data_IF_162950117686
#
_entry.id   IF_162950117686
#
_cell.length_a   1.000
_cell.length_b   1.000
_cell.length_c   1.000
_cell.angle_alpha   90.00
_cell.angle_beta   90.00
_cell.angle_gamma   90.00
#
_symmetry.space_group_name_H-M   'P 1'
#
loop_
_entity.id
_entity.type
_entity.pdbx_description
1 polymer ?
#
# COMPACT_ATOMS: atom_id res chain seq x y z
N UNK A 1 11.61 1.28 -26.31
CA UNK A 1 10.56 2.22 -25.12
C UNK A 1 9.34 2.48 -25.46
N UNK A 2 8.13 2.19 -25.26
CA UNK A 2 6.52 2.98 -26.17
C UNK A 2 6.55 4.31 -25.46
N UNK A 3 6.21 4.99 -26.05
CA UNK A 3 6.26 6.53 -25.99
C UNK A 3 5.09 6.45 -24.52
N UNK A 4 5.27 7.21 -23.48
CA UNK A 4 4.06 7.48 -22.19
C UNK A 4 3.34 8.11 -22.61
N UNK A 5 2.98 9.25 -23.37
CA UNK A 5 2.28 10.34 -23.78
C UNK A 5 1.26 9.73 -25.12
N UNK A 6 1.15 8.90 -25.90
CA UNK A 6 0.28 8.25 -26.31
C UNK A 6 -0.93 7.58 -26.45
N UNK A 7 -1.55 8.17 -25.28
CA UNK A 7 -2.74 7.41 -25.03
C UNK A 7 -4.05 7.36 -25.74
N UNK A 8 -4.13 6.22 -26.00
CA UNK A 8 -5.37 6.15 -26.91
C UNK A 8 -6.29 5.46 -26.32
N UNK A 9 -7.15 6.46 -26.95
CA UNK A 9 -8.98 6.24 -26.31
C UNK A 9 -9.02 4.55 -27.07
N UNK A 10 -9.48 3.82 -26.34
CA UNK A 10 -9.72 2.32 -26.91
C UNK A 10 -11.11 1.67 -26.54
N UNK A 11 -11.82 1.43 -27.55
CA UNK A 11 -13.32 0.50 -27.31
C UNK A 11 -13.98 -0.25 -26.64
N UNK A 12 -14.29 -0.44 -25.82
CA UNK A 12 -15.13 -0.76 -24.52
C UNK A 12 -14.68 -2.01 -24.53
N UNK A 13 -15.13 -3.01 -25.62
CA UNK A 13 -14.75 -4.78 -25.42
C UNK A 13 -13.47 -4.57 -25.24
N UNK A 14 -12.67 -4.10 -26.07
CA UNK A 14 -11.08 -4.15 -25.88
C UNK A 14 -10.20 -3.59 -24.70
N UNK A 15 -10.85 -2.72 -23.81
CA UNK A 15 -10.29 -2.60 -22.09
C UNK A 15 -11.17 -3.62 -21.56
N UNK A 16 -12.02 -4.14 -22.01
CA UNK A 16 -12.26 -5.42 -20.59
C UNK A 16 -11.45 -6.74 -21.15
N UNK A 17 -10.75 -6.76 -22.36
CA UNK A 17 -9.97 -7.72 -22.72
C UNK A 17 -8.41 -7.55 -21.95
N UNK A 18 -8.22 -5.88 -22.00
CA UNK A 18 -6.93 -5.31 -21.68
C UNK A 18 -6.80 -6.21 -19.97
N UNK A 19 -8.38 -5.38 -19.39
CA UNK A 19 -8.02 -6.00 -17.59
C UNK A 19 -8.27 -7.00 -17.65
N UNK A 20 -8.90 -7.74 -17.67
CA UNK A 20 -8.67 -9.35 -18.02
C UNK A 20 -7.48 -10.03 -18.17
N UNK A 21 -6.62 -9.67 -18.84
CA UNK A 21 -4.83 -10.02 -19.25
C UNK A 21 -4.63 -9.43 -18.11
N UNK A 22 -4.64 -8.09 -17.98
CA UNK A 22 -3.65 -7.69 -16.62
C UNK A 22 -3.97 -8.23 -15.38
N UNK A 23 -5.31 -9.14 -15.45
CA UNK A 23 -5.56 -9.76 -14.24
C UNK A 23 -4.67 -10.99 -14.04
N UNK A 24 -4.72 -11.76 -15.23
CA UNK A 24 -3.79 -13.09 -15.06
C UNK A 24 -2.39 -12.05 -15.23
N UNK A 25 -1.76 -11.86 -15.39
CA UNK A 25 -0.13 -11.15 -15.40
C UNK A 25 -0.48 -10.99 -13.80
N UNK A 26 -0.71 -9.85 -13.09
CA UNK A 26 -0.70 -9.23 -11.97
C UNK A 26 -1.20 -9.79 -10.61
N UNK A 27 -2.20 -11.17 -11.11
CA UNK A 27 -3.31 -11.61 -10.09
C UNK A 27 -4.13 -10.65 -9.34
N UNK A 28 -4.68 -11.30 -8.39
CA UNK A 28 -5.88 -10.68 -7.31
C UNK A 28 -4.61 -9.38 -6.79
N UNK A 29 -3.99 -8.96 -6.34
CA UNK A 29 -3.38 -8.16 -5.48
C UNK A 29 -3.67 -6.88 -5.78
N UNK A 30 -3.58 -6.74 -7.71
CA UNK A 30 -3.92 -5.14 -7.93
C UNK A 30 -5.26 -4.41 -7.92
N UNK A 31 -5.24 -3.57 -6.95
CA UNK A 31 -6.25 -2.75 -6.54
C UNK A 31 -6.99 -2.06 -7.84
N UNK A 32 -7.91 -1.19 -7.77
CA UNK A 32 -8.18 -0.19 -8.82
C UNK A 32 -7.05 0.70 -9.27
N UNK A 33 -6.79 1.44 -8.26
CA UNK A 33 -5.58 2.55 -8.41
C UNK A 33 -4.58 2.02 -9.06
N UNK A 34 -4.08 0.54 -8.19
CA UNK A 34 -2.53 0.05 -8.77
C UNK A 34 -3.03 -0.61 -10.43
N UNK A 35 -4.17 -0.67 -11.00
CA UNK A 35 -4.54 -1.64 -11.96
C UNK A 35 -4.64 -0.79 -13.12
N UNK A 36 -5.55 0.70 -12.45
CA UNK A 36 -5.35 2.04 -13.28
C UNK A 36 -4.10 2.39 -13.86
N UNK A 37 -3.25 2.48 -13.03
CA UNK A 37 -1.76 3.00 -13.00
C UNK A 37 -0.99 1.87 -13.84
N UNK A 38 -1.13 0.17 -14.00
CA UNK A 38 -0.50 -0.23 -14.38
C UNK A 38 -0.94 -0.32 -16.14
N UNK A 39 -2.40 -0.16 -16.28
CA UNK A 39 -3.08 -0.36 -17.55
C UNK A 39 -2.42 0.96 -18.01
N UNK A 40 -2.04 1.94 -17.55
CA UNK A 40 -1.72 3.53 -18.45
C UNK A 40 -0.08 3.21 -18.75
N UNK A 41 0.55 2.52 -18.17
CA UNK A 41 1.89 1.86 -18.24
C UNK A 41 1.79 1.06 -19.29
N UNK A 42 0.92 0.27 -19.93
CA UNK A 42 0.78 -0.35 -20.71
C UNK A 42 0.37 0.25 -22.31
N UNK A 43 -0.28 1.59 -22.28
CA UNK A 43 -0.95 2.17 -23.06
C UNK A 43 -2.42 2.63 -22.95
N UNK A 44 -3.08 2.12 -22.46
CA UNK A 44 -4.34 1.83 -21.95
C UNK A 44 -4.66 2.91 -21.13
N UNK A 45 -5.86 4.07 -21.56
CA UNK A 45 -6.33 5.10 -20.39
C UNK A 45 -7.66 4.23 -20.24
N UNK A 46 -8.28 3.79 -18.78
CA UNK A 46 -8.71 3.10 -18.29
C UNK A 46 -9.51 4.47 -16.89
N UNK A 47 -11.02 4.35 -16.64
CA UNK A 47 -11.11 5.32 -15.82
C UNK A 47 -11.05 4.08 -14.50
N UNK A 48 -10.66 4.89 -13.35
CA UNK A 48 -10.63 3.81 -12.12
C UNK A 48 -11.61 3.57 -11.81
N UNK A 49 -13.16 4.18 -12.03
CA UNK A 49 -14.12 4.02 -11.72
C UNK A 49 -14.65 2.22 -12.58
N UNK A 50 -14.43 2.52 -13.62
CA UNK A 50 -14.60 1.47 -14.71
C UNK A 50 -13.90 -0.10 -14.05
N UNK A 51 -12.21 0.40 -14.11
CA UNK A 51 -11.61 -0.68 -13.80
C UNK A 51 -12.03 -1.00 -11.96
N UNK A 52 -12.67 -0.37 -11.44
CA UNK A 52 -13.18 -1.00 -10.00
C UNK A 52 -14.62 -1.90 -10.23
N UNK A 53 -15.30 -1.43 -11.52
CA UNK A 53 -16.65 -2.05 -11.67
C UNK A 53 -15.87 -3.27 -12.44
N UNK A 54 -15.31 -3.31 -13.25
CA UNK A 54 -14.38 -4.79 -13.86
C UNK A 54 -13.73 -5.74 -12.78
N UNK A 55 -13.34 -5.11 -12.16
CA UNK A 55 -12.41 -6.41 -11.02
C UNK A 55 -13.39 -7.27 -10.24
N UNK A 56 -14.53 -5.85 -9.55
CA UNK A 56 -15.86 -6.77 -8.53
C UNK A 56 -15.99 -7.72 -9.49
N UNK A 57 -16.26 -7.99 -10.70
CA UNK A 57 -17.00 -9.00 -11.30
C UNK A 57 -16.36 -10.30 -12.03
N UNK A 58 -15.06 -10.02 -12.36
CA UNK A 58 -14.04 -10.76 -12.49
C UNK A 58 -13.40 -11.66 -11.57
N UNK A 59 -12.99 -10.65 -9.74
CA UNK A 59 -12.76 -11.37 -9.45
C UNK A 59 -13.28 -11.52 -7.76
N UNK A 60 -14.56 -11.77 -8.01
CA UNK A 60 -15.67 -12.06 -6.39
C UNK A 60 -15.20 -12.50 -5.57
N UNK A 61 -14.93 -14.07 -5.17
CA UNK A 61 -14.07 -14.05 -4.08
C UNK A 61 -13.57 -13.02 -3.47
N UNK A 62 -12.47 -12.50 -4.32
CA UNK A 62 -11.37 -11.78 -3.05
C UNK A 62 -12.15 -10.33 -3.02
N UNK A 63 -13.05 -9.69 -3.59
CA UNK A 63 -13.78 -8.16 -3.03
C UNK A 63 -14.46 -8.49 -1.99
N UNK A 64 -15.23 -9.95 -1.88
CA UNK A 64 -15.76 -10.60 -1.35
C UNK A 64 -14.88 -10.58 0.31
N UNK A 65 -13.85 -11.34 0.01
CA UNK A 65 -12.58 -11.23 1.57
C UNK A 65 -12.38 -9.83 1.52
N UNK A 66 -12.43 -9.22 0.61
CA UNK A 66 -11.86 -7.77 1.25
C UNK A 66 -13.24 -7.33 1.87
N UNK A 67 -14.25 -7.34 1.59
CA UNK A 67 -15.51 -6.59 2.20
C UNK A 67 -15.89 -7.67 3.51
N UNK A 68 -15.26 -8.54 3.71
CA UNK A 68 -15.46 -9.60 5.16
C UNK A 68 -14.52 -9.07 6.11
N UNK A 69 -13.13 -9.14 5.62
CA UNK A 69 -12.02 -8.16 6.19
C UNK A 69 -11.75 -7.06 6.37
N UNK A 70 -12.30 -6.13 5.60
CA UNK A 70 -12.51 -4.53 6.14
C UNK A 70 -13.34 -4.02 7.53
N UNK A 71 -13.87 -5.22 7.80
CA UNK A 71 -15.08 -5.39 9.27
C UNK A 71 -14.29 -5.34 10.31
N UNK A 72 -12.91 -5.76 10.50
CA UNK A 72 -12.00 -5.83 11.45
C UNK A 72 -11.30 -4.52 11.79
N UNK A 73 -12.11 -3.35 11.89
CA UNK A 73 -11.94 -2.39 12.46
C UNK A 73 -11.38 -2.23 14.02
N UNK A 74 -9.92 -2.07 14.02
CA UNK A 74 -9.58 -2.00 15.74
C UNK A 74 -10.50 -0.96 16.01
N UNK A 75 -10.99 -1.80 17.05
CA UNK A 75 -12.40 -0.92 17.84
C UNK A 75 -11.82 0.53 18.52
N UNK A 76 -10.35 0.93 18.54
CA UNK A 76 -9.97 2.26 19.17
C UNK A 76 -9.43 2.85 17.65
N UNK A 77 -10.14 4.08 17.42
CA UNK A 77 -9.48 5.03 16.17
C UNK A 77 -8.00 5.23 16.14
N UNK A 78 -7.52 5.07 15.12
CA UNK A 78 -5.78 5.40 15.29
C UNK A 78 -5.75 6.78 15.10
N UNK A 79 -5.08 7.74 16.22
CA UNK A 79 -4.91 8.77 16.56
C UNK A 79 -3.89 8.99 16.96
N UNK A 80 -2.93 10.34 16.29
CA UNK A 80 -1.59 10.38 16.31
C UNK A 80 -1.64 12.41 16.98
N UNK A 81 -1.55 12.53 17.96
CA UNK A 81 -1.26 14.22 18.34
C UNK A 81 -0.54 15.17 17.74
N UNK A 82 0.52 14.43 17.15
CA UNK A 82 1.50 15.24 16.90
C UNK A 82 2.42 14.60 15.70
N UNK A 83 3.58 15.62 14.78
CA UNK A 83 4.36 14.39 13.94
C UNK A 83 5.21 13.73 14.76
N UNK A 84 5.67 12.79 14.55
CA UNK A 84 6.24 11.43 15.12
C UNK A 84 5.70 10.58 16.21
N UNK A 85 4.15 11.38 16.70
CA UNK A 85 3.91 10.35 17.99
C UNK A 85 4.02 8.89 17.44
N UNK A 86 2.66 8.73 16.42
CA UNK A 86 2.79 7.28 15.86
C UNK A 86 3.32 7.45 14.58
N UNK A 87 4.03 6.15 14.09
CA UNK A 87 4.53 5.50 12.65
C UNK A 87 3.39 4.54 12.05
N UNK A 88 3.17 4.59 11.27
CA UNK A 88 2.04 3.66 9.70
C UNK A 88 3.50 2.75 9.63
N UNK A 89 3.45 1.86 9.79
CA UNK A 89 4.48 0.76 8.88
C UNK A 89 3.94 -0.10 8.06
N UNK A 90 3.72 0.53 6.85
CA UNK A 90 3.00 -1.38 5.65
C UNK A 90 4.12 -1.61 5.17
N UNK A 91 4.22 -3.06 4.80
CA UNK A 91 3.91 -3.89 3.48
C UNK A 91 3.47 -4.08 2.61
N UNK A 92 4.25 -3.26 1.54
CA UNK A 92 3.45 -2.98 0.09
C UNK A 92 3.50 -4.60 -0.50
N UNK A 93 2.28 -5.90 -0.73
CA UNK A 93 2.82 -6.81 -1.58
C UNK A 93 2.25 -6.86 -2.64
N UNK A 94 2.19 -5.36 -3.23
CA UNK A 94 1.76 -5.52 -4.38
C UNK A 94 2.46 -5.03 -5.64
N UNK A 95 4.27 -5.18 -5.12
CA UNK A 95 5.65 -5.53 -6.01
C UNK A 95 5.57 -6.43 -5.93
N UNK A 96 5.23 -7.83 -5.44
CA UNK A 96 5.67 -8.85 -5.46
C UNK A 96 6.03 -9.36 -6.59
N UNK A 97 4.91 -9.13 -7.67
CA UNK A 97 5.43 -9.66 -8.89
C UNK A 97 6.39 -9.07 -9.94
N UNK A 98 6.93 -8.72 -9.08
CA UNK A 98 8.33 -8.16 -9.62
C UNK A 98 9.47 -8.82 -9.06
N UNK A 99 9.65 -9.58 -8.30
CA UNK A 99 10.17 -9.86 -6.88
C UNK A 99 10.56 -8.64 -5.95
N UNK A 100 9.94 -7.94 -5.57
CA UNK A 100 10.76 -6.96 -4.49
C UNK A 100 9.23 -6.80 -3.99
N UNK A 101 9.32 -7.10 -2.61
CA UNK A 101 9.02 -6.32 -1.20
C UNK A 101 9.59 -4.63 -0.98
N UNK A 102 8.29 -3.82 -0.77
CA UNK A 102 8.41 -2.35 -0.85
C UNK A 102 7.72 -2.19 0.45
N UNK A 103 8.49 -1.58 1.99
CA UNK A 103 8.33 -1.65 3.34
C UNK A 103 8.39 0.45 3.26
N UNK A 104 7.12 0.28 3.78
CA UNK A 104 7.05 2.40 3.42
C UNK A 104 6.39 2.75 5.00
N UNK A 105 7.39 3.66 5.59
CA UNK A 105 6.63 4.62 6.71
C UNK A 105 6.37 5.61 6.59
N UNK A 106 4.65 5.92 7.30
CA UNK A 106 4.08 6.93 7.45
C UNK A 106 3.92 7.93 8.31
N UNK A 107 4.15 8.67 8.97
CA UNK A 107 3.60 9.73 9.96
C UNK A 107 2.33 9.57 9.96
N UNK A 108 1.91 9.13 11.29
CA UNK A 108 0.23 9.04 11.61
C UNK A 108 -0.10 10.33 11.51
N UNK A 109 0.14 11.38 12.14
CA UNK A 109 -0.33 12.79 12.15
C UNK A 109 0.05 13.35 10.69
N UNK A 110 1.09 13.55 10.29
CA UNK A 110 1.09 14.71 8.86
C UNK A 110 0.62 13.78 7.35
N UNK A 111 0.68 12.45 7.74
CA UNK A 111 0.55 11.22 6.73
C UNK A 111 1.48 11.72 5.18
N UNK A 112 2.76 12.57 6.26
CA UNK A 112 3.92 11.95 4.96
C UNK A 112 4.44 10.73 5.35
N UNK A 113 5.30 10.65 4.31
CA UNK A 113 6.40 9.31 4.00
C UNK A 113 7.63 9.55 4.68
N UNK A 114 7.75 9.09 5.97
CA UNK A 114 9.44 9.49 6.69
C UNK A 114 9.93 8.56 6.12
N UNK A 115 10.52 7.19 5.63
CA UNK A 115 11.31 6.66 5.35
C UNK A 115 10.51 5.19 4.50
N UNK A 116 11.66 4.91 3.69
CA UNK A 116 10.77 3.58 2.61
C UNK A 116 12.04 2.41 2.67
N UNK A 117 11.75 1.39 2.16
CA UNK A 117 12.91 0.46 1.60
C UNK A 117 12.29 -0.82 0.75
N UNK A 118 12.91 -0.80 -0.14
CA UNK A 118 12.74 -1.63 -1.48
C UNK A 118 13.72 -2.79 -1.36
N UNK A 119 13.42 -3.77 -1.35
CA UNK A 119 14.21 -5.52 -1.40
C UNK A 119 13.72 -6.30 -2.33
N UNK A 120 14.56 -7.24 -2.76
CA UNK A 120 13.84 -8.30 -3.54
C UNK A 120 13.26 -9.23 -2.57
N UNK A 121 13.64 -9.64 -1.52
CA UNK A 121 13.09 -10.88 -0.08
C UNK A 121 13.26 -9.93 1.14
N UNK A 122 12.23 -9.95 1.99
CA UNK A 122 11.64 -9.80 3.19
C UNK A 122 13.27 -9.66 3.88
N UNK A 123 13.38 -8.45 4.22
CA UNK A 123 15.12 -8.40 5.65
C UNK A 123 14.77 -7.99 6.34
N UNK A 124 14.70 -8.41 7.84
CA UNK A 124 14.05 -7.64 9.04
C UNK A 124 15.31 -6.36 9.32
N UNK A 125 16.55 -6.72 9.12
CA UNK A 125 17.84 -6.00 9.30
C UNK A 125 17.46 -4.64 8.50
N UNK A 126 17.44 -4.85 7.16
CA UNK A 126 17.08 -3.63 6.56
C UNK A 126 16.04 -3.13 6.93
N UNK A 127 14.58 -3.57 7.02
CA UNK A 127 13.59 -3.12 7.21
C UNK A 127 13.86 -2.02 8.68
N UNK A 128 14.91 -2.42 9.79
CA UNK A 128 15.15 -1.82 10.93
C UNK A 128 16.13 -0.84 10.70
N UNK A 129 17.35 -0.96 9.73
CA UNK A 129 18.27 0.14 9.35
C UNK A 129 17.58 1.04 8.46
N UNK A 130 16.94 0.78 7.48
CA UNK A 130 16.40 1.91 6.38
C UNK A 130 15.33 2.31 7.01
N UNK A 131 14.52 1.58 7.39
CA UNK A 131 12.79 2.14 7.86
C UNK A 131 12.72 2.86 9.17
N UNK A 132 13.24 1.68 10.01
CA UNK A 132 12.88 1.54 12.26
C UNK A 132 13.65 2.70 12.26
N UNK A 133 14.54 2.92 11.94
CA UNK A 133 15.65 3.53 13.03
C UNK A 133 16.11 4.84 12.69
N UNK A 134 15.87 5.03 11.22
CA UNK A 134 15.12 6.03 10.41
C UNK A 134 14.44 6.98 11.02
N UNK A 135 13.29 6.20 10.88
CA UNK A 135 11.96 7.09 11.68
C UNK A 135 12.30 7.51 12.88
N UNK A 136 12.88 6.89 13.93
CA UNK A 136 13.33 7.03 14.91
C UNK A 136 14.46 8.16 15.33
N UNK A 137 15.21 8.47 14.25
CA UNK A 137 16.37 9.70 14.31
C UNK A 137 15.86 11.26 13.25
N UNK A 138 14.97 10.59 12.05
CA UNK A 138 14.82 12.15 11.85
C UNK A 138 13.45 12.68 11.65
N UNK A 139 12.77 12.09 12.96
CA UNK A 139 12.05 12.94 13.48
C UNK A 139 12.62 13.82 14.71
N UNK A 140 12.38 15.51 14.81
CA UNK A 140 13.13 15.80 16.23
C UNK A 140 12.20 15.07 17.55
N UNK A 141 11.43 13.73 17.64
CA UNK A 141 11.04 12.90 18.85
C UNK A 141 12.75 12.91 19.60
N UNK A 142 12.93 13.65 19.83
CA UNK A 142 13.99 13.55 21.61
C UNK A 142 12.62 12.00 21.97
N UNK A 143 13.83 11.31 22.51
CA UNK A 143 13.08 10.26 23.41
C UNK A 143 12.80 11.47 24.76
N UNK A 144 11.72 12.02 24.79
CA UNK A 144 11.70 12.79 26.71
C UNK A 144 11.54 11.29 27.03
N UNK A 145 12.00 10.75 27.55
CA UNK A 145 12.21 10.02 28.53
C UNK A 145 11.00 10.37 29.45
N UNK A 146 10.22 10.01 29.46
CA UNK A 146 9.15 10.74 30.57
C UNK A 146 9.24 9.17 31.50
N UNK A 147 10.27 9.31 32.56
CA UNK A 147 10.11 8.52 33.71
C UNK A 147 9.00 8.99 34.51
N UNK A 148 7.71 8.34 34.08
CA UNK A 148 6.31 8.57 34.81
C UNK A 148 6.26 7.17 34.52
N UNK A 149 6.28 6.10 35.51
CA UNK A 149 5.63 4.80 36.25
C UNK A 149 4.14 5.23 35.84
N UNK A 150 3.86 4.01 34.78
CA UNK A 150 2.10 3.98 34.29
C UNK A 150 2.04 2.23 33.94
N UNK A 151 1.22 1.57 34.51
CA UNK A 151 1.60 0.43 35.00
C UNK A 151 0.63 -0.19 33.27
N UNK A 152 1.52 -1.46 33.55
CA UNK A 152 1.56 -2.97 32.21
C UNK A 152 0.28 -2.31 31.53
N UNK A 153 -0.33 -1.86 30.21
CA UNK A 153 -1.06 -2.72 29.52
C UNK A 153 -0.51 -3.74 28.51
N UNK A 154 -0.91 -4.74 28.56
CA UNK A 154 -0.31 -6.19 27.80
C UNK A 154 -0.18 -5.81 26.30
N UNK A 155 0.73 -5.83 26.03
CA UNK A 155 1.24 -6.48 24.35
C UNK A 155 0.74 -7.23 23.96
N UNK A 156 -0.51 -7.39 23.18
CA UNK A 156 -0.74 -9.18 22.91
C UNK A 156 -0.32 -8.81 20.79
N UNK A 157 0.17 -9.53 20.52
CA UNK A 157 0.72 -10.22 19.26
C UNK A 157 -0.89 -9.95 18.27
#
# INVERSE_FOLDING_TARGET
>A
MKNIYTSVKISLGVQQDSIASAIQQTGSTYGRKMMTGYLLADGVLASERRVGKILKTMNRPYNEMRRRGARNLNPVPYHADYMGHKVHIDQNEKLIMFGVTHVLAIDGYSSKVVAHATMPIKNTLTIYEDVYRVCCQNTDITFKGNHTSKPHQQRII
#
